data_IF_753570880041
#
_entry.id   IF_753570880041
#
_cell.length_a   1.000
_cell.length_b   1.000
_cell.length_c   1.000
_cell.angle_alpha   90.00
_cell.angle_beta   90.00
_cell.angle_gamma   90.00
#
_symmetry.space_group_name_H-M   'P 1'
#
loop_
_entity.id
_entity.type
_entity.pdbx_description
1 polymer ?
#
# COMPACT_ATOMS: atom_id res chain seq x y z
N UNK A 1 8.32 0.61 -12.00
CA UNK A 1 9.33 1.71 -11.81
C UNK A 1 10.66 1.12 -11.86
N UNK A 2 11.94 2.12 -12.06
CA UNK A 2 13.37 1.93 -12.37
C UNK A 2 13.42 2.40 -10.85
N UNK A 3 14.31 1.64 -9.92
CA UNK A 3 14.73 1.92 -8.18
C UNK A 3 15.78 2.97 -8.57
N UNK A 4 16.45 2.97 -9.68
CA UNK A 4 17.18 4.37 -9.74
C UNK A 4 17.05 5.35 -9.44
N UNK A 5 15.55 5.79 -10.58
CA UNK A 5 15.13 7.30 -10.28
C UNK A 5 14.86 7.40 -8.63
N UNK A 6 14.50 6.95 -7.93
CA UNK A 6 14.51 7.01 -6.62
C UNK A 6 15.44 7.57 -5.83
N UNK A 7 16.28 7.30 -6.28
CA UNK A 7 17.79 7.68 -5.45
C UNK A 7 18.50 8.49 -6.80
N UNK A 8 18.34 9.07 -7.33
CA UNK A 8 18.92 9.64 -8.39
C UNK A 8 19.88 11.19 -8.08
N UNK A 9 19.52 11.63 -7.21
CA UNK A 9 19.77 13.15 -6.55
C UNK A 9 20.57 13.26 -5.12
N UNK A 10 20.54 11.64 -4.46
CA UNK A 10 20.61 11.43 -3.15
C UNK A 10 22.25 11.25 -2.71
N UNK A 11 22.47 11.93 -1.48
CA UNK A 11 23.76 11.50 -1.14
C UNK A 11 23.21 11.50 0.31
N UNK A 12 23.70 10.00 0.02
CA UNK A 12 23.32 9.05 1.29
C UNK A 12 21.97 8.79 1.64
N UNK A 13 21.77 8.12 2.23
CA UNK A 13 20.38 7.50 2.84
C UNK A 13 20.16 6.03 2.64
N UNK A 14 18.55 5.70 2.95
CA UNK A 14 18.35 4.30 2.75
C UNK A 14 18.36 4.25 1.21
N UNK A 15 18.81 3.26 0.79
CA UNK A 15 19.04 2.78 -0.56
C UNK A 15 20.02 3.58 -1.53
N UNK A 16 21.01 3.86 -0.58
CA UNK A 16 22.31 4.64 -0.97
C UNK A 16 23.10 3.61 -1.79
N UNK A 17 23.48 4.09 -3.01
CA UNK A 17 24.29 2.42 -3.77
C UNK A 17 26.07 3.32 -3.94
N UNK A 18 27.12 2.58 -3.58
CA UNK A 18 27.90 3.01 -3.59
C UNK A 18 28.68 3.40 -5.26
N UNK A 19 28.57 2.37 -5.73
CA UNK A 19 28.81 1.52 -6.96
C UNK A 19 27.47 1.40 -7.96
N UNK A 20 27.22 2.18 -8.39
CA UNK A 20 26.30 2.29 -9.39
C UNK A 20 26.26 1.70 -10.74
N UNK A 21 27.86 1.24 -10.94
CA UNK A 21 28.07 0.77 -12.76
C UNK A 21 28.32 -1.24 -11.94
N UNK A 22 27.96 -1.77 -10.85
CA UNK A 22 27.77 -2.43 -10.60
C UNK A 22 26.21 -3.45 -10.59
N UNK A 23 25.63 -2.39 -10.49
CA UNK A 23 23.90 -2.51 -10.91
C UNK A 23 23.31 -2.62 -11.97
N UNK A 24 22.73 -3.10 -12.62
CA UNK A 24 21.57 -3.71 -13.50
C UNK A 24 20.64 -2.94 -13.37
N UNK A 25 19.91 -2.25 -14.41
CA UNK A 25 18.50 -1.60 -14.27
C UNK A 25 17.39 -2.46 -14.18
N UNK A 26 16.71 -2.29 -13.04
CA UNK A 26 15.72 -3.60 -13.36
C UNK A 26 14.44 -3.07 -12.87
N UNK A 27 13.69 -3.43 -13.60
CA UNK A 27 11.99 -2.68 -12.96
C UNK A 27 11.45 -4.30 -11.93
N UNK A 28 10.73 -3.19 -11.12
CA UNK A 28 10.12 -3.94 -10.16
C UNK A 28 9.06 -4.06 -9.92
N UNK A 29 8.21 -4.81 -9.78
CA UNK A 29 6.49 -4.87 -9.29
C UNK A 29 6.85 -3.93 -8.00
N UNK A 30 5.66 -2.73 -8.15
CA UNK A 30 5.34 -1.75 -6.85
C UNK A 30 4.14 -2.03 -6.31
N UNK A 31 3.02 -1.73 -7.63
CA UNK A 31 1.75 -1.34 -7.39
C UNK A 31 1.22 -3.03 -7.85
N UNK A 32 0.51 -3.45 -6.78
CA UNK A 32 -0.68 -4.40 -7.14
C UNK A 32 -1.93 -3.77 -7.65
N UNK A 33 -2.10 -3.87 -9.38
CA UNK A 33 -3.62 -3.55 -10.06
C UNK A 33 -4.00 -4.22 -10.59
N UNK A 34 -5.36 -4.33 -10.44
CA UNK A 34 -6.46 -5.18 -10.60
C UNK A 34 -6.87 -4.89 -12.12
N UNK A 35 -6.45 -5.62 -13.25
CA UNK A 35 -6.51 -5.34 -14.66
C UNK A 35 -6.97 -6.65 -15.14
N UNK A 36 -8.03 -6.45 -16.29
CA UNK A 36 -8.44 -7.31 -16.71
C UNK A 36 -7.76 -8.12 -17.80
N UNK A 37 -7.23 -7.11 -19.00
CA UNK A 37 -6.12 -7.61 -19.58
C UNK A 37 -4.79 -6.64 -19.87
N UNK A 38 -3.65 -7.36 -19.59
CA UNK A 38 -2.85 -6.66 -19.81
C UNK A 38 -2.06 -7.11 -21.26
N UNK A 39 -1.12 -6.14 -22.07
CA UNK A 39 -0.26 -5.93 -22.84
C UNK A 39 1.01 -6.26 -21.98
N UNK A 40 1.62 -7.34 -22.71
CA UNK A 40 2.67 -7.83 -22.23
C UNK A 40 3.75 -7.94 -23.21
N UNK A 41 5.20 -7.03 -23.30
CA UNK A 41 5.88 -6.55 -24.31
C UNK A 41 6.82 -7.70 -24.61
N UNK A 42 7.17 -7.71 -25.72
CA UNK A 42 8.53 -9.31 -25.88
C UNK A 42 9.58 -9.15 -25.01
N UNK A 43 10.17 -10.13 -24.68
CA UNK A 43 11.49 -10.42 -23.64
C UNK A 43 10.99 -9.73 -22.33
N UNK A 44 10.11 -9.64 -21.87
CA UNK A 44 9.58 -8.90 -20.64
C UNK A 44 8.78 -9.92 -19.71
N UNK A 45 8.91 -10.28 -18.88
CA UNK A 45 8.04 -11.11 -17.35
C UNK A 45 7.16 -10.18 -17.11
N UNK A 46 5.57 -10.85 -17.16
CA UNK A 46 4.50 -10.02 -16.01
C UNK A 46 4.38 -11.24 -14.95
N UNK A 47 4.70 -10.13 -13.74
CA UNK A 47 4.11 -10.78 -12.32
C UNK A 47 2.93 -11.41 -12.10
N UNK A 48 2.13 -11.97 -11.87
CA UNK A 48 0.47 -12.51 -11.72
C UNK A 48 0.55 -12.36 -10.20
N UNK A 49 -0.43 -11.29 -9.33
CA UNK A 49 -0.53 -11.64 -8.00
C UNK A 49 -1.49 -12.53 -7.78
N UNK A 50 -1.80 -13.61 -7.44
CA UNK A 50 -3.00 -14.91 -7.25
C UNK A 50 -3.44 -14.58 -5.46
N UNK A 51 -4.36 -14.53 -5.12
CA UNK A 51 -4.69 -14.55 -3.91
C UNK A 51 -6.03 -15.33 -4.02
N UNK A 52 -5.70 -16.42 -2.91
CA UNK A 52 -6.69 -17.04 -2.16
C UNK A 52 -7.71 -17.15 -0.98
N UNK A 53 -8.74 -16.46 -0.95
CA UNK A 53 -9.68 -16.24 0.21
C UNK A 53 -10.29 -17.54 0.49
N UNK A 54 -9.97 -18.17 1.58
CA UNK A 54 -10.64 -19.11 2.68
C UNK A 54 -11.30 -18.44 3.39
N UNK A 55 -12.71 -18.62 3.35
CA UNK A 55 -13.93 -19.03 4.24
C UNK A 55 -13.10 -19.03 5.74
N UNK A 56 -14.04 -18.81 6.52
CA UNK A 56 -13.75 -19.21 7.76
C UNK A 56 -14.57 -20.43 8.31
N UNK A 57 -15.89 -20.75 7.51
CA UNK A 57 -16.82 -21.87 7.26
C UNK A 57 -16.04 -23.06 6.45
N UNK A 58 -14.88 -22.64 5.72
CA UNK A 58 -14.25 -23.52 4.43
C UNK A 58 -13.90 -24.61 5.72
N UNK A 59 -14.48 -26.28 5.05
CA UNK A 59 -14.18 -27.46 5.95
C UNK A 59 -13.01 -28.01 5.42
N UNK A 60 -12.01 -28.41 6.58
CA UNK A 60 -10.86 -28.95 6.31
C UNK A 60 -10.76 -30.24 4.93
N UNK A 61 -9.73 -29.67 4.46
CA UNK A 61 -9.31 -30.79 2.80
C UNK A 61 -8.55 -30.17 2.24
N UNK A 62 -8.22 -31.30 1.19
CA UNK A 62 -7.43 -30.91 0.18
C UNK A 62 -8.55 -30.10 -1.35
N UNK A 63 -8.23 -29.28 -1.70
CA UNK A 63 -9.05 -28.54 -2.59
C UNK A 63 -7.87 -28.02 -4.12
N UNK A 64 -9.20 -28.48 -5.24
CA UNK A 64 -7.84 -28.14 -6.00
C UNK A 64 -9.03 -27.18 -7.24
N UNK A 65 -8.12 -26.40 -8.10
CA UNK A 65 -8.54 -25.01 -8.95
C UNK A 65 -7.49 -25.42 -9.97
N UNK A 66 -8.19 -24.72 -11.34
CA UNK A 66 -7.07 -24.49 -12.51
C UNK A 66 -7.18 -23.27 -12.71
N UNK A 67 -5.88 -22.45 -12.72
CA UNK A 67 -5.56 -21.14 -13.02
C UNK A 67 -5.38 -21.26 -14.97
N UNK A 68 -6.39 -20.65 -15.97
CA UNK A 68 -6.53 -20.41 -17.18
C UNK A 68 -5.28 -18.98 -17.67
N UNK A 69 -4.42 -19.27 -18.18
CA UNK A 69 -3.59 -17.99 -18.75
C UNK A 69 -4.14 -18.47 -20.83
N UNK A 70 -4.99 -17.25 -20.61
CA UNK A 70 -5.46 -16.80 -21.89
C UNK A 70 -4.68 -15.95 -22.89
N UNK A 71 -4.52 -15.52 -23.92
CA UNK A 71 -4.30 -14.40 -24.80
C UNK A 71 -4.40 -14.49 -25.92
N UNK A 72 -3.87 -13.31 -26.55
CA UNK A 72 -4.03 -13.53 -28.14
C UNK A 72 -2.57 -13.97 -28.76
N UNK A 73 -2.60 -14.98 -29.69
CA UNK A 73 -1.10 -15.52 -30.05
C UNK A 73 -0.66 -16.30 -29.36
N UNK A 74 -1.13 -16.91 -28.11
CA UNK A 74 -0.32 -18.10 -27.40
C UNK A 74 -1.91 -19.12 -27.26
N UNK A 75 -0.97 -20.09 -27.22
CA UNK A 75 -2.14 -21.28 -26.67
C UNK A 75 -2.20 -21.59 -25.17
N UNK A 76 -3.99 -21.42 -24.72
CA UNK A 76 -4.15 -21.52 -23.31
C UNK A 76 -3.28 -21.98 -22.40
N UNK A 77 -2.60 -21.55 -21.68
CA UNK A 77 -1.83 -22.65 -20.26
C UNK A 77 -2.54 -22.66 -19.10
N UNK A 78 -2.72 -23.88 -18.81
CA UNK A 78 -3.31 -24.40 -17.52
C UNK A 78 -2.57 -24.49 -16.43
N UNK A 79 -2.50 -23.62 -14.75
CA UNK A 79 -1.66 -24.16 -13.82
C UNK A 79 -2.48 -24.95 -12.63
N UNK A 80 -2.33 -25.96 -12.55
CA UNK A 80 -2.69 -26.69 -11.44
C UNK A 80 -2.74 -26.01 -10.25
N UNK A 81 -3.75 -25.39 -9.27
CA UNK A 81 -3.40 -25.07 -7.61
C UNK A 81 -4.16 -26.13 -6.67
N UNK A 82 -3.58 -26.60 -5.93
CA UNK A 82 -4.14 -27.32 -4.93
C UNK A 82 -3.73 -26.14 -3.54
N UNK A 83 -4.41 -26.31 -2.67
CA UNK A 83 -4.58 -25.64 -1.38
C UNK A 83 -5.47 -26.81 -0.03
N UNK A 84 -4.36 -27.13 0.48
CA UNK A 84 -4.66 -27.79 1.87
C UNK A 84 -5.14 -26.92 3.04
N UNK A 85 -6.27 -27.17 3.07
CA UNK A 85 -7.34 -26.24 4.01
C UNK A 85 -7.20 -27.34 5.67
N UNK A 86 -6.44 -26.37 6.26
CA UNK A 86 -6.25 -26.87 7.84
C UNK A 86 -7.52 -27.22 8.34
N UNK A 87 -7.57 -28.08 9.58
CA UNK A 87 -8.80 -28.32 10.52
C UNK A 87 -8.53 -26.99 11.41
N UNK A 88 -7.96 -25.88 11.18
CA UNK A 88 -7.82 -24.44 12.16
C UNK A 88 -8.45 -22.87 11.70
N UNK A 89 -9.30 -22.54 12.50
CA UNK A 89 -9.46 -21.75 11.88
C UNK A 89 -9.31 -20.14 12.55
N UNK A 90 -8.24 -19.20 12.32
CA UNK A 90 -7.91 -18.05 12.57
C UNK A 90 -8.65 -17.29 12.92
N UNK A 91 -8.24 -16.38 14.56
CA UNK A 91 -9.20 -15.51 15.06
C UNK A 91 -8.93 -14.48 13.74
N UNK A 92 -10.31 -13.38 14.06
CA UNK A 92 -11.10 -12.39 12.86
C UNK A 92 -9.75 -11.16 13.25
N UNK A 93 -9.26 -10.92 12.22
CA UNK A 93 -8.09 -9.74 12.05
C UNK A 93 -7.89 -9.00 13.55
N UNK A 94 -9.74 -8.41 13.56
CA UNK A 94 -9.66 -7.65 15.10
C UNK A 94 -9.57 -8.36 16.32
N UNK A 95 -9.15 -9.10 16.63
CA UNK A 95 -8.90 -10.27 17.52
C UNK A 95 -7.86 -10.46 17.67
N UNK A 96 -6.70 -9.90 16.86
CA UNK A 96 -5.62 -10.20 16.91
C UNK A 96 -4.77 -9.99 18.33
N UNK A 97 -3.79 -10.46 18.59
CA UNK A 97 -3.33 -10.14 19.62
C UNK A 97 -1.74 -9.28 19.42
N UNK A 98 -1.29 -9.05 18.58
CA UNK A 98 -0.13 -8.60 17.68
C UNK A 98 -0.87 -6.96 17.30
N UNK A 99 -0.30 -5.92 17.82
CA UNK A 99 -0.13 -4.92 17.37
C UNK A 99 0.21 -4.72 15.80
N UNK A 100 -0.69 -4.26 14.76
CA UNK A 100 -0.26 -3.98 13.59
C UNK A 100 -0.39 -2.34 13.41
N UNK A 101 0.56 -1.76 12.99
CA UNK A 101 0.81 -0.58 12.97
C UNK A 101 1.17 -0.05 11.20
N UNK A 102 0.79 0.01 10.36
CA UNK A 102 1.19 -0.04 8.71
C UNK A 102 0.79 1.91 8.28
N UNK A 103 1.65 3.06 8.38
CA UNK A 103 1.68 4.06 8.47
C UNK A 103 0.71 4.16 7.16
N UNK A 104 -0.17 5.74 7.20
CA UNK A 104 -0.66 5.76 5.88
C UNK A 104 -0.43 7.31 5.75
N UNK A 105 0.05 7.70 4.48
CA UNK A 105 -0.05 8.55 3.47
C UNK A 105 -1.17 9.57 3.32
N UNK A 106 -2.14 10.57 4.00
CA UNK A 106 -3.40 11.15 3.44
C UNK A 106 -2.94 12.00 2.08
N UNK A 107 -1.63 12.43 2.43
CA UNK A 107 -1.34 13.75 1.36
C UNK A 107 -1.34 12.56 0.12
N UNK A 108 -0.63 11.49 -0.20
CA UNK A 108 -0.50 11.09 -1.19
C UNK A 108 -1.69 10.32 -2.17
N UNK A 109 -3.26 10.08 -1.25
CA UNK A 109 -4.21 9.51 -1.36
C UNK A 109 -4.56 11.02 -2.36
N UNK A 110 -5.38 11.94 -1.63
CA UNK A 110 -5.52 13.21 -2.03
C UNK A 110 -4.47 13.66 -3.42
N UNK A 111 -3.35 13.39 -3.45
CA UNK A 111 -2.59 14.05 -5.12
C UNK A 111 -3.15 12.48 -5.96
N UNK A 112 -3.18 11.47 -5.54
CA UNK A 112 -3.11 10.35 -6.58
C UNK A 112 -4.84 10.19 -6.81
N UNK A 113 -5.38 10.70 -6.78
CA UNK A 113 -7.10 10.88 -6.60
C UNK A 113 -7.50 12.73 -6.87
N UNK A 114 -6.34 13.47 -7.27
CA UNK A 114 -6.89 14.70 -7.62
C UNK A 114 -7.78 15.19 -6.47
N UNK A 115 -7.93 15.27 -5.39
CA UNK A 115 -9.06 15.62 -4.29
C UNK A 115 -8.95 16.52 -3.13
N UNK A 116 -9.19 17.75 -2.84
CA UNK A 116 -9.04 18.17 -2.05
C UNK A 116 -8.76 18.05 -0.49
N UNK A 117 -7.66 18.16 -0.03
CA UNK A 117 -7.09 17.92 1.27
C UNK A 117 -8.50 17.97 1.92
N UNK A 118 -8.60 17.19 3.08
CA UNK A 118 -9.96 17.11 4.07
C UNK A 118 -10.98 17.20 3.49
N UNK A 119 -11.60 17.05 2.54
CA UNK A 119 -12.45 17.22 1.64
C UNK A 119 -13.76 15.67 2.10
N UNK A 120 -14.76 15.77 2.11
CA UNK A 120 -15.76 14.69 1.98
C UNK A 120 -15.05 13.71 0.45
N UNK A 121 -14.46 13.78 -0.13
CA UNK A 121 -14.24 13.37 -1.53
C UNK A 121 -12.45 12.32 -1.04
N UNK A 122 -12.09 13.37 -0.51
CA UNK A 122 -10.45 12.73 0.08
C UNK A 122 -11.07 11.56 1.04
N UNK A 123 -12.02 11.95 1.73
CA UNK A 123 -12.58 10.77 3.26
C UNK A 123 -12.92 9.41 2.36
N UNK A 124 -13.49 9.78 1.43
CA UNK A 124 -14.39 8.89 0.70
C UNK A 124 -13.31 8.13 -0.13
N UNK A 125 -12.51 8.52 -0.94
CA UNK A 125 -10.74 7.75 -1.55
C UNK A 125 -10.15 7.23 -0.61
N UNK A 126 -10.15 7.77 0.93
CA UNK A 126 -9.32 7.21 2.10
C UNK A 126 -10.48 5.53 2.56
N UNK A 127 -11.65 5.73 2.72
CA UNK A 127 -12.55 4.86 3.14
C UNK A 127 -11.68 2.99 2.47
N UNK A 128 -11.72 2.59 1.21
CA UNK A 128 -11.25 1.54 0.65
C UNK A 128 -10.11 1.22 1.52
N UNK A 129 -9.04 2.10 1.49
CA UNK A 129 -7.72 1.93 2.00
C UNK A 129 -7.72 1.60 3.31
N UNK A 130 -8.37 2.27 4.44
CA UNK A 130 -8.69 2.29 5.94
C UNK A 130 -9.55 0.75 5.99
N UNK A 131 -10.07 0.64 4.96
CA UNK A 131 -10.61 -0.61 5.22
C UNK A 131 -10.11 -2.24 4.94
N UNK A 132 -9.04 -2.01 4.03
CA UNK A 132 -8.31 -3.00 3.88
C UNK A 132 -6.84 -3.23 5.24
N UNK A 133 -7.03 -1.91 5.72
CA UNK A 133 -5.92 -2.05 6.62
C UNK A 133 -6.36 -2.88 7.61
N UNK A 134 -7.60 -2.43 8.35
CA UNK A 134 -8.44 -2.48 9.45
C UNK A 134 -9.35 -4.35 9.44
N UNK A 135 -9.12 -4.29 8.01
CA UNK A 135 -9.02 -6.05 7.66
C UNK A 135 -7.75 -6.97 7.74
N UNK A 136 -6.93 -6.33 8.15
CA UNK A 136 -5.44 -6.68 8.43
C UNK A 136 -5.46 -7.01 9.84
N UNK A 137 -6.39 -6.52 10.47
CA UNK A 137 -6.01 -6.19 12.09
C UNK A 137 -5.16 -5.06 12.35
N UNK A 138 -5.12 -4.02 11.68
CA UNK A 138 -4.89 -2.85 12.36
C UNK A 138 -6.04 -1.83 13.19
N UNK A 139 -5.65 -1.31 13.97
CA UNK A 139 -6.77 -0.64 14.96
C UNK A 139 -6.04 0.82 15.18
N UNK A 140 -5.02 0.84 15.01
CA UNK A 140 -4.33 2.66 15.06
C UNK A 140 -4.45 2.98 13.61
N UNK A 141 -4.67 4.86 13.84
CA UNK A 141 -4.38 5.82 12.52
C UNK A 141 -3.19 6.16 13.22
N UNK A 142 -1.84 6.14 12.12
CA UNK A 142 -1.03 7.50 12.71
C UNK A 142 -1.28 9.00 11.99
N UNK A 143 -0.89 9.31 12.97
CA UNK A 143 -0.90 10.73 12.65
C UNK A 143 0.29 11.84 13.10
N UNK A 144 0.78 12.38 11.95
CA UNK A 144 1.71 13.23 12.21
C UNK A 144 1.43 14.69 13.20
N UNK A 145 1.77 14.53 14.20
CA UNK A 145 2.04 16.41 15.21
C UNK A 145 3.03 17.00 14.31
N UNK A 146 4.50 16.43 13.70
CA UNK A 146 5.32 17.50 13.17
C UNK A 146 5.13 18.08 12.21
N UNK A 147 5.95 19.46 11.41
CA UNK A 147 5.60 19.47 10.33
C UNK A 147 6.93 19.14 9.43
N UNK A 148 5.68 18.07 8.26
CA UNK A 148 6.66 17.76 7.78
C UNK A 148 7.93 16.82 7.91
N UNK A 149 7.35 15.53 9.35
CA UNK A 149 8.27 14.20 9.05
C UNK A 149 8.80 13.79 8.24
N UNK A 150 10.12 13.19 7.90
CA UNK A 150 10.14 12.18 7.09
C UNK A 150 10.46 13.11 5.63
N UNK A 151 10.49 14.46 5.64
CA UNK A 151 10.90 15.37 4.65
C UNK A 151 12.06 14.56 3.70
N UNK A 152 11.97 13.93 2.11
CA UNK A 152 12.88 13.73 1.70
C UNK A 152 12.60 12.42 1.53
N UNK A 153 11.91 11.16 2.41
CA UNK A 153 12.09 9.97 2.39
C UNK A 153 10.80 9.56 1.49
N UNK A 154 9.98 10.69 1.42
CA UNK A 154 8.76 10.61 1.05
C UNK A 154 8.14 11.53 -0.22
N UNK A 155 7.40 11.28 -1.38
CA UNK A 155 7.26 12.10 -2.60
C UNK A 155 6.38 13.32 -1.68
N UNK A 156 5.00 13.15 -1.35
CA UNK A 156 4.18 13.54 -0.98
C UNK A 156 4.98 13.88 0.99
N UNK A 157 5.14 15.12 1.03
CA UNK A 157 5.57 15.51 2.28
C UNK A 157 4.44 15.56 3.14
N UNK A 158 4.68 14.72 4.51
CA UNK A 158 3.51 14.86 5.45
C UNK A 158 3.86 16.76 6.16
N UNK A 159 2.41 17.35 6.01
CA UNK A 159 2.36 18.47 6.93
C UNK A 159 1.81 17.99 8.35
N UNK A 160 1.75 18.55 9.00
CA UNK A 160 1.09 18.40 10.61
C UNK A 160 -0.36 18.36 10.38
N UNK A 161 -0.92 17.45 11.03
CA UNK A 161 -2.27 16.79 10.68
C UNK A 161 -3.13 17.24 11.79
N UNK A 162 -2.23 18.02 13.04
CA UNK A 162 -2.98 18.75 13.82
C UNK A 162 -3.43 20.26 13.40
N UNK A 163 -3.91 21.12 14.08
CA UNK A 163 -4.21 22.70 13.66
C UNK A 163 -3.49 23.26 14.89
N UNK A 164 -2.50 24.26 14.78
CA UNK A 164 -2.03 25.14 15.12
C UNK A 164 -2.34 26.08 15.05
N UNK A 165 -2.37 27.27 15.87
CA UNK A 165 -2.74 28.83 15.99
C UNK A 165 -1.46 29.33 16.81
N UNK A 166 -0.74 30.12 15.74
CA UNK A 166 -0.23 31.75 16.84
C UNK A 166 -0.82 32.29 16.91
N UNK A 167 -0.74 32.74 18.43
CA UNK A 167 -1.80 33.89 19.44
C UNK A 167 -0.73 34.92 19.11
N UNK A 168 -1.73 35.85 19.50
CA UNK A 168 -1.15 37.60 18.69
C UNK A 168 0.48 37.59 20.24
N UNK A 169 0.32 36.95 21.01
CA UNK A 169 1.40 37.07 22.26
C UNK A 169 2.81 36.02 21.56
N UNK A 170 2.24 35.45 20.75
CA UNK A 170 3.85 34.77 19.46
C UNK A 170 3.60 33.20 19.98
N UNK A 171 2.50 32.82 21.30
CA UNK A 171 2.60 31.80 21.60
C UNK A 171 1.31 30.74 20.83
N UNK A 172 2.05 29.66 20.53
CA UNK A 172 1.28 28.68 19.52
C UNK A 172 0.85 27.64 20.23
N UNK A 173 -0.31 27.38 20.07
CA UNK A 173 -1.73 26.57 20.64
C UNK A 173 -1.88 25.42 19.60
N UNK A 174 -1.58 24.22 20.28
CA UNK A 174 -2.07 22.79 19.13
C UNK A 174 -3.40 22.15 19.35
N UNK A 175 -4.38 22.30 18.12
CA UNK A 175 -5.46 20.94 18.42
C UNK A 175 -5.01 20.06 17.97
N UNK A 176 -5.92 18.83 18.78
CA UNK A 176 -5.27 17.47 18.33
C UNK A 176 -6.90 17.30 18.11
N UNK A 177 -7.59 17.83 18.14
CA UNK A 177 -9.01 17.95 17.05
C UNK A 177 -8.42 17.72 15.78
N UNK A 178 -8.29 16.83 15.07
CA UNK A 178 -8.10 16.15 13.68
C UNK A 178 -9.35 16.83 12.58
N UNK A 179 -10.87 16.76 13.45
CA UNK A 179 -11.55 16.86 12.83
C UNK A 179 -12.95 18.02 13.20
N UNK A 180 -12.54 19.19 12.82
CA UNK A 180 -13.86 19.77 12.76
C UNK A 180 -14.35 19.82 11.15
N UNK A 181 -14.65 18.17 11.13
CA UNK A 181 -15.45 18.14 9.71
C UNK A 181 -16.82 18.05 10.20
#
# INVERSE_FOLDING_TARGET
RQTDELNKDRKGGCGHRENKAEWDSSVVADVLDIVKIQDIKACTTQPIWLNVWVPSDARAGKYKGTLTVSGKNFQDMKLQVEIDVLNRTLPAPQDWAFHLDLWQNPYSVARYYQVPLWSKEHFDAMRPIMKMLANAGQRAITTSIMHKPWAGQTEDHFDSMVTRIKKIDGTWVYSLSLIHI
#
